data_IF_110291575865
#
_entry.id   IF_110291575865
#
_cell.length_a   1.000
_cell.length_b   1.000
_cell.length_c   1.000
_cell.angle_alpha   90.00
_cell.angle_beta   90.00
_cell.angle_gamma   90.00
#
_symmetry.space_group_name_H-M   'P 1'
#
loop_
_entity.id
_entity.type
_entity.pdbx_description
1 polymer ?
#
# COMPACT_ATOMS: atom_id res chain seq x y z
N UNK A 1 14.66 -8.56 55.53
CA UNK A 1 13.46 -8.03 55.24
C UNK A 1 13.09 -7.14 54.02
N UNK A 2 13.20 -8.00 53.17
CA UNK A 2 12.54 -7.23 51.48
C UNK A 2 11.34 -6.24 51.52
N UNK A 3 11.34 -5.15 51.81
CA UNK A 3 9.85 -4.41 51.25
C UNK A 3 9.92 -3.95 50.24
N UNK A 4 8.95 -5.06 49.06
CA UNK A 4 8.93 -4.03 47.84
C UNK A 4 7.52 -3.20 47.81
N UNK A 5 7.25 -2.10 47.33
CA UNK A 5 6.31 -1.42 46.92
C UNK A 5 5.37 -1.37 45.53
N UNK A 6 4.28 -2.10 45.71
CA UNK A 6 3.33 -2.01 44.64
C UNK A 6 3.75 -0.59 44.17
N UNK A 7 3.63 -0.34 42.76
CA UNK A 7 3.42 0.81 42.18
C UNK A 7 1.38 0.59 40.96
N UNK A 8 1.08 1.39 41.55
CA UNK A 8 -0.56 1.09 41.41
C UNK A 8 -0.98 1.53 39.69
N UNK A 9 -2.10 0.45 39.59
CA UNK A 9 -2.43 0.19 38.24
C UNK A 9 -2.79 1.47 37.85
N UNK A 10 -2.25 2.10 36.95
CA UNK A 10 -2.91 3.20 35.94
C UNK A 10 -3.39 2.91 34.92
N UNK A 11 -5.27 2.20 34.78
CA UNK A 11 -6.19 2.00 34.47
C UNK A 11 -5.94 2.99 32.92
N UNK A 12 -4.95 3.08 31.99
CA UNK A 12 -4.80 3.72 30.40
C UNK A 12 -6.36 3.00 30.14
N UNK A 13 -7.03 3.98 29.94
CA UNK A 13 -8.74 3.78 29.01
C UNK A 13 -8.16 3.97 27.22
N UNK A 14 -7.82 2.57 26.89
CA UNK A 14 -7.11 2.69 25.43
C UNK A 14 -8.86 2.51 24.51
N UNK A 15 -8.98 3.75 24.01
CA UNK A 15 -10.26 3.36 23.09
C UNK A 15 -10.73 2.47 21.87
N UNK A 16 -11.60 1.37 22.68
CA UNK A 16 -11.93 0.32 21.78
C UNK A 16 -12.28 0.85 20.47
N UNK A 17 -11.31 1.17 19.87
CA UNK A 17 -12.03 0.74 18.03
C UNK A 17 -12.59 -0.28 17.99
N UNK A 18 -14.14 -0.03 18.30
CA UNK A 18 -14.81 -0.90 17.22
C UNK A 18 -14.16 -1.38 15.64
N UNK A 19 -14.17 -2.69 15.51
CA UNK A 19 -13.92 -3.49 14.59
C UNK A 19 -14.41 -2.56 13.64
N UNK A 20 -13.80 -2.02 12.36
CA UNK A 20 -14.41 -1.19 11.23
C UNK A 20 -13.83 -2.57 10.63
N UNK A 21 -15.20 -2.85 9.81
CA UNK A 21 -15.15 -4.61 9.37
C UNK A 21 -14.79 -3.77 8.02
N UNK A 22 -13.36 -3.89 7.48
CA UNK A 22 -12.51 -3.67 6.39
C UNK A 22 -13.18 -4.94 5.51
N UNK A 23 -13.82 -4.81 5.08
CA UNK A 23 -14.52 -5.10 3.77
C UNK A 23 -13.22 -5.16 2.55
N UNK A 24 -13.14 -6.09 2.27
CA UNK A 24 -11.90 -6.83 2.21
C UNK A 24 -12.19 -6.08 0.52
N UNK A 25 -11.19 -5.94 -0.17
CA UNK A 25 -11.03 -5.02 -1.72
C UNK A 25 -11.85 -5.94 -2.80
N UNK A 26 -11.64 -7.40 -2.54
CA UNK A 26 -12.40 -8.40 -3.49
C UNK A 26 -13.65 -8.15 -3.37
N UNK A 27 -14.61 -8.14 -2.22
CA UNK A 27 -15.61 -7.82 -2.26
C UNK A 27 -16.72 -6.65 -2.72
N UNK A 28 -15.62 -5.32 -3.18
CA UNK A 28 -16.27 -4.31 -4.14
C UNK A 28 -16.43 -4.91 -5.14
N UNK A 29 -15.75 -6.32 -5.36
CA UNK A 29 -15.88 -7.03 -7.27
C UNK A 29 -17.09 -7.48 -7.29
N UNK A 30 -17.98 -8.19 -6.52
CA UNK A 30 -18.83 -9.04 -6.59
C UNK A 30 -19.96 -8.61 -7.62
N UNK A 31 -19.72 -8.21 -8.95
CA UNK A 31 -20.45 -8.12 -10.05
C UNK A 31 -21.33 -9.56 -10.71
N UNK A 32 -20.01 -10.32 -10.73
CA UNK A 32 -20.87 -11.60 -11.26
C UNK A 32 -22.32 -12.38 -11.11
N UNK A 33 -22.86 -12.23 -9.89
CA UNK A 33 -24.00 -13.06 -9.42
C UNK A 33 -25.23 -11.62 -9.84
N UNK A 34 -24.98 -10.26 -9.81
CA UNK A 34 -25.78 -9.54 -10.11
C UNK A 34 -26.27 -9.28 -12.26
N UNK A 35 -24.87 -9.77 -12.38
CA UNK A 35 -24.81 -10.06 -13.88
C UNK A 35 -25.25 -10.85 -14.54
N UNK A 36 -25.11 -12.46 -13.98
CA UNK A 36 -26.30 -13.87 -14.04
C UNK A 36 -27.67 -13.59 -13.74
N UNK A 37 -28.08 -12.69 -12.75
CA UNK A 37 -29.18 -12.09 -12.64
C UNK A 37 -29.75 -11.35 -13.59
N UNK A 38 -29.80 -10.65 -14.06
CA UNK A 38 -29.98 -10.14 -15.20
C UNK A 38 -29.86 -10.61 -16.25
N UNK A 39 -28.97 -11.71 -16.91
CA UNK A 39 -28.80 -12.41 -18.01
C UNK A 39 -30.16 -13.13 -17.81
N UNK A 40 -30.04 -14.02 -17.10
CA UNK A 40 -31.21 -14.38 -16.37
C UNK A 40 -32.91 -14.38 -16.83
N UNK A 41 -33.03 -12.87 -16.94
CA UNK A 41 -34.00 -12.24 -16.25
C UNK A 41 -34.43 -11.22 -17.89
N UNK A 42 -33.39 -11.36 -18.57
CA UNK A 42 -33.51 -10.65 -20.00
C UNK A 42 -33.67 -12.18 -21.00
N UNK A 43 -33.12 -13.62 -20.67
CA UNK A 43 -33.46 -14.58 -21.32
C UNK A 43 -34.79 -15.18 -21.22
N UNK A 44 -35.35 -14.93 -19.96
CA UNK A 44 -36.63 -15.44 -19.54
C UNK A 44 -37.60 -14.91 -19.80
N UNK A 45 -36.99 -13.32 -20.11
CA UNK A 45 -38.58 -13.22 -20.85
C UNK A 45 -39.42 -12.41 -20.49
N UNK A 46 -39.14 -10.76 -19.71
CA UNK A 46 -39.88 -9.69 -19.78
C UNK A 46 -39.16 -8.32 -19.59
N UNK A 47 -38.80 -7.39 -20.63
CA UNK A 47 -37.99 -6.17 -20.11
C UNK A 47 -39.57 -5.38 -18.72
N UNK A 48 -39.44 -5.89 -17.73
CA UNK A 48 -40.41 -4.96 -16.54
C UNK A 48 -39.37 -4.43 -15.39
N UNK A 49 -39.89 -3.95 -14.78
CA UNK A 49 -39.54 -2.52 -13.84
C UNK A 49 -38.51 -3.48 -12.75
N UNK A 50 -38.29 -4.71 -13.02
CA UNK A 50 -37.42 -5.65 -12.07
C UNK A 50 -36.28 -5.92 -13.07
N UNK A 51 -36.35 -5.41 -14.26
CA UNK A 51 -34.98 -5.80 -15.39
C UNK A 51 -34.12 -4.39 -15.15
N UNK A 52 -35.39 -3.31 -15.21
CA UNK A 52 -34.68 -1.81 -14.87
C UNK A 52 -33.76 -1.46 -13.73
N UNK A 53 -34.74 -2.15 -12.91
CA UNK A 53 -34.29 -2.00 -11.35
C UNK A 53 -32.40 -2.87 -11.18
N UNK A 54 -32.55 -4.04 -11.75
CA UNK A 54 -31.61 -4.72 -11.97
C UNK A 54 -30.45 -3.87 -12.77
N UNK A 55 -30.19 -3.28 -14.24
CA UNK A 55 -29.63 -2.23 -14.75
C UNK A 55 -29.45 -1.01 -13.73
N UNK A 56 -30.12 -0.77 -13.15
CA UNK A 56 -29.50 0.90 -12.11
C UNK A 56 -29.09 0.36 -11.23
N UNK A 57 -29.09 -1.00 -10.71
CA UNK A 57 -28.32 -1.45 -9.31
C UNK A 57 -26.88 -1.52 -9.81
N UNK A 58 -27.04 -2.41 -11.37
CA UNK A 58 -25.18 -2.85 -11.76
C UNK A 58 -24.33 -1.54 -12.17
N UNK A 59 -25.40 -0.53 -12.63
CA UNK A 59 -24.28 0.86 -12.55
C UNK A 59 -24.41 1.36 -11.69
N UNK A 60 -25.17 1.23 -10.39
CA UNK A 60 -24.73 1.67 -9.24
C UNK A 60 -23.15 1.07 -8.42
N UNK A 61 -23.45 0.08 -8.94
CA UNK A 61 -21.88 -0.93 -8.19
C UNK A 61 -21.05 -0.29 -9.19
N UNK A 62 -21.11 -0.22 -10.37
CA UNK A 62 -20.16 0.13 -11.37
C UNK A 62 -19.58 1.02 -10.90
N UNK A 63 -20.23 2.00 -10.84
CA UNK A 63 -19.90 3.17 -10.22
C UNK A 63 -18.93 3.37 -8.98
N UNK A 64 -19.01 2.38 -8.00
CA UNK A 64 -18.95 2.38 -6.57
C UNK A 64 -17.56 1.51 -6.42
N UNK A 65 -17.35 0.49 -7.87
CA UNK A 65 -16.17 -0.07 -8.04
C UNK A 65 -14.96 1.33 -8.88
N UNK A 66 -15.74 1.82 -9.76
CA UNK A 66 -14.78 2.97 -10.66
C UNK A 66 -14.37 4.04 -9.19
N UNK A 67 -15.28 4.59 -8.43
CA UNK A 67 -14.39 5.36 -7.39
C UNK A 67 -13.27 4.73 -6.57
N UNK A 68 -13.70 3.40 -5.99
CA UNK A 68 -12.89 2.94 -5.14
C UNK A 68 -11.85 2.37 -6.01
N UNK A 69 -11.32 2.30 -7.13
CA UNK A 69 -10.42 2.24 -8.05
C UNK A 69 -9.38 3.44 -8.46
N UNK A 70 -10.43 4.24 -8.49
CA UNK A 70 -9.74 6.07 -8.79
C UNK A 70 -9.16 6.20 -7.04
N UNK A 71 -9.99 5.59 -6.06
CA UNK A 71 -9.30 6.31 -4.46
C UNK A 71 -7.69 5.57 -4.23
N UNK A 72 -7.74 4.17 -4.65
CA UNK A 72 -6.23 3.27 -5.08
C UNK A 72 -5.34 3.75 -5.58
N UNK A 73 -6.15 4.07 -7.09
CA UNK A 73 -4.85 4.75 -7.70
C UNK A 73 -4.23 6.55 -7.18
N UNK A 74 -5.38 7.23 -7.02
CA UNK A 74 -4.69 8.65 -5.73
C UNK A 74 -3.94 8.17 -4.52
N UNK A 75 -4.28 7.39 -4.08
CA UNK A 75 -3.37 6.84 -2.94
C UNK A 75 -2.25 6.23 -3.42
N UNK A 76 -2.37 5.89 -4.40
CA UNK A 76 -0.82 4.65 -5.20
C UNK A 76 0.08 5.76 -5.30
N UNK A 77 -0.74 6.85 -6.20
CA UNK A 77 0.62 7.84 -6.72
C UNK A 77 0.99 8.98 -5.66
N UNK A 78 0.59 9.04 -4.74
CA UNK A 78 0.93 9.87 -3.28
C UNK A 78 1.97 9.46 -2.82
N UNK A 79 2.17 8.25 -2.87
CA UNK A 79 3.46 7.38 -2.19
C UNK A 79 4.24 7.05 -2.90
N UNK A 80 5.19 7.77 -2.56
CA UNK A 80 6.81 7.80 -3.49
C UNK A 80 7.23 6.43 -2.85
N UNK A 81 6.55 5.47 -2.39
CA UNK A 81 6.96 4.11 -1.53
C UNK A 81 6.68 2.96 -2.89
N UNK A 82 6.68 3.25 -3.90
CA UNK A 82 5.88 2.13 -4.69
C UNK A 82 7.57 1.51 -5.10
N UNK A 83 7.19 -0.04 -5.41
CA UNK A 83 8.49 -0.80 -5.70
C UNK A 83 9.83 -0.30 -6.27
N UNK A 84 9.13 0.00 -7.38
CA UNK A 84 10.14 1.16 -8.64
C UNK A 84 11.02 2.02 -8.04
N UNK A 85 10.28 2.93 -7.13
CA UNK A 85 10.72 4.48 -6.75
C UNK A 85 11.64 4.26 -5.56
N UNK A 86 11.30 2.86 -4.80
CA UNK A 86 12.34 1.80 -3.64
C UNK A 86 13.72 1.42 -4.87
N UNK A 87 13.49 0.79 -5.44
CA UNK A 87 14.23 0.36 -6.43
C UNK A 87 15.69 1.05 -6.69
N UNK A 88 14.89 2.40 -7.57
CA UNK A 88 15.69 3.71 -8.26
C UNK A 88 16.61 4.50 -6.52
N UNK A 89 15.74 4.36 -5.92
CA UNK A 89 16.58 5.11 -4.24
C UNK A 89 17.69 4.11 -4.15
N UNK A 90 17.73 2.71 -4.23
CA UNK A 90 18.56 1.99 -3.92
C UNK A 90 19.81 1.97 -4.61
N UNK A 91 19.39 1.96 -6.02
CA UNK A 91 20.25 2.06 -7.62
C UNK A 91 21.27 3.51 -7.30
N UNK A 92 20.62 4.63 -6.39
CA UNK A 92 21.15 5.33 -6.45
C UNK A 92 22.44 5.81 -5.27
N UNK A 93 21.75 4.99 -4.51
CA UNK A 93 22.63 4.89 -3.00
C UNK A 93 23.94 3.95 -3.07
N UNK A 94 23.84 3.06 -4.15
CA UNK A 94 24.19 1.79 -4.46
C UNK A 94 25.84 2.36 -5.19
N UNK A 95 25.44 3.55 -6.30
CA UNK A 95 26.77 4.22 -6.95
C UNK A 95 26.84 5.23 -6.08
N UNK A 96 26.55 6.05 -4.90
CA UNK A 96 27.25 6.58 -4.39
C UNK A 96 28.22 6.29 -2.88
N UNK A 97 27.86 4.88 -2.89
CA UNK A 97 28.49 3.42 -2.11
C UNK A 97 30.02 3.26 -2.94
N UNK A 98 29.93 3.88 -4.09
CA UNK A 98 30.77 3.18 -4.74
C UNK A 98 31.78 3.70 -5.31
N UNK A 99 31.29 5.70 -5.37
CA UNK A 99 32.32 6.59 -5.97
C UNK A 99 32.54 6.40 -4.30
N UNK A 100 32.32 6.65 -3.38
CA UNK A 100 33.03 6.70 -1.84
C UNK A 100 33.88 5.66 -1.92
N UNK A 101 33.96 4.60 -2.10
CA UNK A 101 34.67 3.33 -1.98
C UNK A 101 35.94 3.41 -2.89
N UNK A 102 35.82 3.90 -4.41
CA UNK A 102 37.56 4.66 -4.99
C UNK A 102 37.79 5.61 -4.83
N UNK A 103 36.89 6.76 -4.18
CA UNK A 103 37.78 7.79 -3.52
C UNK A 103 38.30 7.60 -2.24
N UNK A 104 38.44 6.43 -1.43
CA UNK A 104 38.67 6.07 -0.20
C UNK A 104 40.20 5.18 -0.62
N UNK A 105 40.31 4.58 -1.71
CA UNK A 105 41.26 3.91 -2.70
C UNK A 105 42.20 4.82 -3.25
N UNK A 106 42.11 5.90 -3.71
CA UNK A 106 42.55 7.05 -4.45
C UNK A 106 43.27 7.60 -3.17
N UNK A 107 42.75 7.86 -2.35
CA UNK A 107 43.27 8.89 -1.21
C UNK A 107 44.19 7.61 -0.39
N UNK A 108 44.12 6.68 0.25
CA UNK A 108 44.68 5.58 0.63
C UNK A 108 46.29 5.38 -0.28
N UNK A 109 46.01 5.72 -1.50
CA UNK A 109 47.20 5.45 -2.57
C UNK A 109 48.30 6.22 -2.20
N UNK A 110 47.65 8.07 -1.99
CA UNK A 110 47.90 9.36 -2.40
C UNK A 110 48.85 9.02 -0.32
N UNK A 111 47.96 8.92 0.35
CA UNK A 111 48.77 8.81 1.62
C UNK A 111 49.96 7.75 2.07
N UNK A 112 49.98 7.09 1.25
CA UNK A 112 51.10 5.58 0.96
C UNK A 112 52.35 6.27 0.07
N UNK A 113 52.11 7.21 -0.82
CA UNK A 113 52.73 7.94 -1.93
C UNK A 113 53.65 8.87 -0.96
N UNK A 114 53.24 9.46 0.07
CA UNK A 114 53.89 10.64 0.79
C UNK A 114 54.69 9.96 1.81
N UNK A 115 54.22 9.21 2.19
CA UNK A 115 55.11 8.00 3.49
C UNK A 115 56.19 7.61 3.19
N UNK A 116 56.12 7.19 1.54
CA UNK A 116 57.14 6.88 0.95
C UNK A 116 58.18 7.55 0.53
N UNK A 117 57.73 8.82 0.28
CA UNK A 117 58.82 10.09 0.27
C UNK A 117 59.07 10.42 1.61
N UNK A 118 58.76 10.60 2.29
CA UNK A 118 59.51 10.80 4.03
C UNK A 118 60.53 10.33 4.25
N UNK A 119 61.83 11.21 4.57
CA UNK A 119 63.01 10.43 4.52
C UNK A 119 63.76 9.42 6.05
#
# INVERSE_FOLDING_TARGET
MMHTPQLQQQLVQTPVQTPQQHQSLASHFHLYPMVEKLADVIENGTRDQNSDALVTELNSHFDKCQQLLNSISGSLGSKTMTVDGQKRNVEESEQLLQQRRDLIVEYRKSIEEIVKIEP
#
